data_IF_329639094961
#
_entry.id   IF_329639094961
#
_cell.length_a   1.000
_cell.length_b   1.000
_cell.length_c   1.000
_cell.angle_alpha   90.00
_cell.angle_beta   90.00
_cell.angle_gamma   90.00
#
_symmetry.space_group_name_H-M   'P 1'
#
loop_
_entity.id
_entity.type
_entity.pdbx_description
1 polymer ?
#
# COMPACT_ATOMS: atom_id res chain seq x y z
N UNK A 1 1.17 -32.79 20.41
CA UNK A 1 1.83 -32.88 18.86
C UNK A 1 1.96 -31.52 17.93
N UNK A 2 2.76 -31.15 17.74
CA UNK A 2 3.34 -29.72 16.97
C UNK A 2 2.84 -29.60 15.53
N UNK A 3 2.40 -29.31 14.97
CA UNK A 3 2.43 -29.42 13.73
C UNK A 3 2.58 -28.01 13.20
N UNK A 4 3.65 -27.53 13.33
CA UNK A 4 4.22 -26.08 12.28
C UNK A 4 3.91 -26.54 10.88
N UNK A 5 2.73 -25.33 10.70
CA UNK A 5 3.10 -24.56 9.17
C UNK A 5 3.64 -23.69 8.78
N UNK A 6 5.22 -25.07 8.52
CA UNK A 6 6.30 -24.34 7.75
C UNK A 6 5.89 -23.72 6.35
N UNK A 7 5.84 -22.36 6.40
CA UNK A 7 5.51 -21.72 4.75
C UNK A 7 6.37 -22.18 3.45
N UNK A 8 6.04 -22.36 2.66
CA UNK A 8 6.06 -23.04 1.71
C UNK A 8 7.49 -22.04 1.08
N UNK A 9 8.90 -23.09 0.54
CA UNK A 9 9.77 -21.85 0.28
C UNK A 9 9.96 -21.45 -1.04
N UNK A 10 9.80 -19.95 -1.03
CA UNK A 10 9.59 -19.14 -2.39
C UNK A 10 10.44 -19.68 -3.93
N UNK A 11 9.83 -19.91 -4.74
CA UNK A 11 11.21 -19.97 -5.53
C UNK A 11 11.58 -19.31 -6.23
N UNK A 12 12.89 -19.67 -7.11
CA UNK A 12 13.12 -18.99 -7.23
C UNK A 12 13.14 -17.96 -8.75
N UNK A 13 11.98 -18.50 -9.42
CA UNK A 13 11.40 -17.84 -10.30
C UNK A 13 9.72 -16.52 -9.84
N UNK A 14 9.60 -16.96 -8.47
CA UNK A 14 8.78 -16.07 -7.93
C UNK A 14 10.03 -14.64 -6.91
N UNK A 15 10.83 -15.22 -6.73
CA UNK A 15 11.96 -13.90 -6.27
C UNK A 15 12.68 -13.33 -7.26
N UNK A 16 12.44 -13.76 -8.88
CA UNK A 16 12.77 -13.15 -10.15
C UNK A 16 11.76 -12.33 -10.13
N UNK A 17 10.79 -12.72 -10.51
CA UNK A 17 9.54 -11.73 -10.64
C UNK A 17 9.85 -10.95 -9.84
N UNK A 18 9.31 -10.65 -8.45
CA UNK A 18 9.19 -10.14 -7.57
C UNK A 18 10.63 -8.67 -7.91
N UNK A 19 11.88 -9.59 -8.10
CA UNK A 19 12.84 -8.67 -8.22
C UNK A 19 12.09 -7.75 -9.30
N UNK A 20 12.21 -7.93 -10.57
CA UNK A 20 11.27 -7.26 -11.71
C UNK A 20 10.48 -6.48 -11.17
N UNK A 21 10.03 -6.65 -10.49
CA UNK A 21 8.52 -5.45 -9.68
C UNK A 21 9.04 -4.46 -9.33
N UNK A 22 10.36 -4.61 -8.33
CA UNK A 22 10.74 -4.14 -7.50
C UNK A 22 11.52 -2.73 -8.44
N UNK A 23 12.82 -3.37 -9.32
CA UNK A 23 13.51 -2.32 -9.78
C UNK A 23 12.73 -2.03 -10.89
N UNK A 24 11.23 -2.41 -11.81
CA UNK A 24 10.89 -1.82 -12.43
C UNK A 24 9.57 -0.28 -11.41
N UNK A 25 9.53 -0.73 -10.49
CA UNK A 25 8.27 0.41 -9.78
C UNK A 25 9.61 1.75 -9.28
N UNK A 26 11.14 1.50 -9.42
CA UNK A 26 11.79 2.28 -9.23
C UNK A 26 11.89 3.17 -10.80
N UNK A 27 12.01 2.50 -11.49
CA UNK A 27 12.41 2.95 -12.79
C UNK A 27 11.62 3.48 -13.36
N UNK A 28 10.26 3.14 -13.18
CA UNK A 28 8.86 4.33 -13.47
C UNK A 28 8.55 5.61 -12.48
N UNK A 29 9.03 5.56 -10.74
CA UNK A 29 9.27 6.71 -10.48
C UNK A 29 10.04 7.85 -11.31
N UNK A 30 11.32 7.16 -11.46
CA UNK A 30 12.08 8.18 -11.78
C UNK A 30 12.31 8.52 -13.48
N UNK A 31 11.92 7.63 -14.13
CA UNK A 31 11.72 8.67 -15.67
C UNK A 31 9.73 8.49 -16.02
N UNK A 32 9.00 8.02 -15.35
CA UNK A 32 7.48 8.18 -15.96
C UNK A 32 7.21 6.85 -16.63
N UNK A 33 6.28 6.13 -16.25
CA UNK A 33 5.99 4.68 -16.74
C UNK A 33 5.92 4.96 -18.36
N UNK A 34 5.24 5.70 -18.46
CA UNK A 34 4.95 6.34 -20.03
C UNK A 34 6.31 6.25 -21.40
N UNK A 35 7.63 7.13 -20.10
CA UNK A 35 9.01 6.39 -20.85
C UNK A 35 9.69 5.65 -20.97
N UNK A 36 9.33 4.66 -20.02
CA UNK A 36 9.95 3.19 -20.06
C UNK A 36 9.38 2.31 -21.02
N UNK A 37 11.01 1.48 -21.75
CA UNK A 37 10.03 0.39 -22.15
C UNK A 37 10.43 -0.81 -21.68
N UNK A 38 10.03 -1.78 -22.29
CA UNK A 38 10.42 -3.22 -21.96
C UNK A 38 11.46 -3.70 -22.16
N UNK A 39 12.57 -2.91 -22.85
CA UNK A 39 14.18 -2.78 -23.50
C UNK A 39 14.80 -2.20 -22.11
N UNK A 40 14.20 -1.25 -21.87
CA UNK A 40 14.59 -0.52 -20.14
C UNK A 40 14.93 -1.11 -19.38
N UNK A 41 13.08 -2.10 -18.93
CA UNK A 41 13.86 -2.81 -17.83
C UNK A 41 14.37 -3.83 -17.68
N UNK A 42 14.64 -4.56 -18.74
CA UNK A 42 15.47 -5.56 -19.43
C UNK A 42 16.66 -5.59 -19.17
N UNK A 43 16.95 -3.92 -19.63
CA UNK A 43 18.18 -3.92 -18.96
C UNK A 43 18.94 -3.61 -17.69
N UNK A 44 17.87 -2.83 -16.90
CA UNK A 44 17.59 -2.22 -15.37
C UNK A 44 18.06 -3.22 -14.54
N UNK A 45 17.32 -4.46 -14.70
CA UNK A 45 17.40 -6.01 -14.28
C UNK A 45 18.57 -6.68 -14.75
N UNK A 46 18.85 -6.64 -15.77
CA UNK A 46 20.13 -7.15 -15.89
C UNK A 46 19.89 -8.56 -17.02
N UNK A 47 19.17 -8.67 -17.76
CA UNK A 47 18.34 -9.68 -18.38
C UNK A 47 17.98 -9.24 -19.77
N UNK A 48 18.11 -10.37 -20.07
CA UNK A 48 18.02 -10.13 -22.12
C UNK A 48 16.28 -10.05 -22.65
N UNK A 49 16.20 -8.89 -23.20
CA UNK A 49 14.71 -8.89 -23.38
C UNK A 49 14.09 -10.18 -23.32
N UNK A 50 14.34 -10.84 -24.35
CA UNK A 50 13.27 -12.34 -24.43
C UNK A 50 13.07 -13.54 -23.49
N UNK A 51 13.91 -12.75 -21.95
CA UNK A 51 14.08 -13.43 -20.91
C UNK A 51 13.09 -12.58 -20.16
N UNK A 52 12.91 -11.56 -20.19
CA UNK A 52 11.89 -10.54 -19.20
C UNK A 52 10.89 -11.19 -20.10
N UNK A 53 10.29 -10.93 -20.85
CA UNK A 53 8.94 -11.61 -21.78
C UNK A 53 8.86 -13.00 -21.43
N UNK A 54 9.68 -13.74 -20.59
CA UNK A 54 9.16 -15.22 -20.24
C UNK A 54 8.54 -14.88 -18.63
N UNK A 55 8.74 -13.53 -18.12
CA UNK A 55 8.23 -13.11 -16.67
C UNK A 55 6.96 -12.38 -16.78
N UNK A 56 6.95 -11.52 -17.92
CA UNK A 56 6.00 -10.44 -18.25
C UNK A 56 5.58 -10.31 -19.78
N UNK A 57 4.63 -10.38 -20.03
CA UNK A 57 3.99 -10.62 -21.50
C UNK A 57 3.98 -8.75 -21.95
N UNK A 58 4.11 -7.96 -20.79
CA UNK A 58 3.99 -6.40 -21.20
C UNK A 58 4.35 -5.96 -19.86
N UNK A 59 4.53 -4.39 -20.26
CA UNK A 59 4.45 -3.43 -19.27
C UNK A 59 3.58 -2.99 -18.32
N UNK A 60 2.33 -3.10 -19.24
CA UNK A 60 1.33 -3.11 -18.16
C UNK A 60 0.99 -4.50 -17.34
N UNK A 61 1.38 -5.63 -17.63
CA UNK A 61 0.70 -6.94 -16.57
C UNK A 61 2.45 -6.17 -15.48
N UNK A 62 3.36 -5.55 -15.79
CA UNK A 62 4.28 -5.38 -14.53
C UNK A 62 3.99 -4.41 -13.67
N UNK A 63 3.28 -2.94 -14.13
CA UNK A 63 2.68 -2.14 -13.63
C UNK A 63 1.34 -2.63 -12.98
N UNK A 64 0.53 -3.66 -13.70
CA UNK A 64 -0.57 -3.98 -12.54
C UNK A 64 0.04 -5.07 -11.24
N UNK A 65 1.14 -5.77 -11.21
CA UNK A 65 1.90 -5.94 -10.64
C UNK A 65 2.62 -5.65 -9.15
N UNK A 66 2.72 -4.26 -9.70
CA UNK A 66 3.26 -3.23 -8.44
C UNK A 66 1.97 -2.42 -7.98
N UNK A 67 0.96 -2.45 -8.39
CA UNK A 67 -0.33 -1.96 -8.15
C UNK A 67 -0.70 -2.84 -7.34
N UNK A 68 -1.18 -4.42 -7.59
CA UNK A 68 -1.46 -5.83 -7.14
C UNK A 68 -0.57 -5.96 -5.67
N UNK A 69 0.31 -5.69 -5.34
CA UNK A 69 1.33 -6.01 -4.49
C UNK A 69 1.19 -5.43 -3.19
N UNK A 70 0.76 -3.49 -3.65
CA UNK A 70 0.89 -2.70 -2.71
C UNK A 70 -0.52 -2.74 -2.46
N UNK A 71 -1.65 -2.92 -2.90
CA UNK A 71 -2.97 -2.99 -2.42
C UNK A 71 -2.99 -4.15 -1.39
N UNK A 72 -2.72 -5.48 -2.05
CA UNK A 72 -2.39 -6.82 -1.47
C UNK A 72 -1.73 -6.48 0.27
N UNK A 73 -0.57 -6.21 0.00
CA UNK A 73 0.15 -5.64 1.46
C UNK A 73 -0.80 -5.05 2.63
N UNK A 74 -1.82 -3.69 1.84
CA UNK A 74 -2.40 -3.13 2.87
C UNK A 74 -3.83 -3.64 3.28
N UNK A 75 -3.82 -4.31 2.34
CA UNK A 75 -5.35 -5.04 2.28
C UNK A 75 -5.34 -6.11 3.64
N UNK A 76 -4.23 -6.80 4.00
CA UNK A 76 -3.80 -7.86 4.51
C UNK A 76 -3.48 -7.81 6.01
N UNK A 77 -2.27 -6.34 6.18
CA UNK A 77 -2.24 -5.70 6.75
C UNK A 77 -3.40 -5.31 8.06
N UNK A 78 -4.73 -4.38 6.98
CA UNK A 78 -5.94 -4.68 7.86
C UNK A 78 -6.31 -5.63 8.68
N UNK A 79 -6.66 -6.92 7.04
CA UNK A 79 -7.33 -7.99 8.03
C UNK A 79 -7.04 -9.07 9.26
N UNK A 80 -5.51 -8.61 9.23
CA UNK A 80 -5.03 -9.60 10.07
C UNK A 80 -5.27 -8.91 11.61
N UNK A 81 -5.01 -7.34 11.47
CA UNK A 81 -5.80 -6.67 12.72
C UNK A 81 -6.94 -6.89 13.21
N UNK A 82 -7.54 -6.67 12.09
CA UNK A 82 -9.55 -7.15 12.56
C UNK A 82 -9.41 -8.30 13.07
N UNK A 83 -8.90 -9.31 12.52
CA UNK A 83 -9.29 -10.52 12.44
C UNK A 83 -8.51 -10.73 14.63
N UNK A 84 -7.89 -9.74 15.06
CA UNK A 84 -7.63 -10.51 16.44
C UNK A 84 -8.46 -8.94 17.17
N UNK A 85 -8.43 -9.17 18.71
CA UNK A 85 -9.49 -8.32 19.31
C UNK A 85 -8.75 -7.04 19.56
N UNK A 86 -8.12 -6.84 18.72
CA UNK A 86 -7.03 -4.76 18.63
C UNK A 86 -8.33 -4.10 18.72
N UNK A 87 -8.22 -3.03 19.32
CA UNK A 87 -9.45 -2.06 19.27
C UNK A 87 -9.27 -1.17 18.10
N UNK A 88 -10.46 -0.65 17.90
CA UNK A 88 -10.44 0.33 16.24
C UNK A 88 -9.17 1.00 16.47
N UNK A 89 -8.50 2.00 17.08
CA UNK A 89 -7.72 2.97 17.34
C UNK A 89 -5.83 2.02 16.82
N UNK A 90 -5.97 0.91 17.29
CA UNK A 90 -4.83 -0.19 16.79
C UNK A 90 -4.92 -0.11 15.84
N UNK A 91 -6.16 -0.75 15.25
CA UNK A 91 -6.32 -1.40 13.92
C UNK A 91 -5.48 -0.22 12.56
N UNK A 92 -6.74 1.26 13.31
CA UNK A 92 -6.32 2.57 12.13
C UNK A 92 -4.74 2.68 12.09
N UNK A 93 -4.21 3.13 13.51
CA UNK A 93 -2.61 3.46 13.76
C UNK A 93 -1.58 2.31 12.46
N UNK A 94 -1.99 0.89 12.94
CA UNK A 94 -1.70 -0.04 12.00
C UNK A 94 -1.53 0.13 10.52
N UNK A 95 -2.73 0.67 10.06
CA UNK A 95 -3.08 1.21 8.91
C UNK A 95 -1.98 2.24 8.21
N UNK A 96 -1.88 3.47 9.02
CA UNK A 96 -0.81 4.20 8.89
C UNK A 96 0.45 4.43 8.90
N UNK A 97 1.04 2.89 9.32
CA UNK A 97 2.38 2.18 9.89
C UNK A 97 2.42 1.47 9.06
N UNK A 98 1.44 1.03 7.76
CA UNK A 98 1.43 0.29 6.90
C UNK A 98 1.92 0.76 5.46
N UNK A 99 1.21 2.02 5.45
CA UNK A 99 1.54 3.13 4.16
C UNK A 99 2.71 3.74 4.44
N UNK A 100 2.91 4.17 5.56
CA UNK A 100 4.44 5.02 5.95
C UNK A 100 5.97 3.75 5.43
N UNK A 101 5.25 2.91 6.10
CA UNK A 101 6.65 1.51 5.81
C UNK A 101 6.69 1.19 4.21
N UNK A 102 5.23 1.25 3.53
CA UNK A 102 5.81 1.39 1.85
C UNK A 102 6.58 2.45 1.46
N UNK A 103 6.50 3.63 1.79
CA UNK A 103 7.14 5.17 1.41
C UNK A 103 8.43 4.51 1.77
N UNK A 104 8.47 4.04 3.31
CA UNK A 104 10.08 3.84 3.29
C UNK A 104 10.97 2.51 2.40
N UNK A 105 10.37 1.66 2.41
CA UNK A 105 10.70 0.20 1.24
C UNK A 105 10.74 -0.19 0.33
N UNK A 106 9.49 0.62 0.02
CA UNK A 106 9.20 0.56 -1.86
C UNK A 106 8.72 1.62 -2.21
N UNK A 107 9.56 2.93 -1.92
CA UNK A 107 8.95 4.32 -2.36
C UNK A 107 8.95 4.10 -3.93
N UNK A 108 9.21 3.61 -4.53
CA UNK A 108 8.74 3.60 -6.46
C UNK A 108 7.19 2.98 -6.45
N UNK A 109 6.84 1.77 -5.49
CA UNK A 109 5.26 1.15 -5.58
C UNK A 109 4.38 2.41 -5.35
N UNK A 110 4.81 3.08 -3.78
CA UNK A 110 3.75 3.68 -3.39
C UNK A 110 3.21 5.20 -3.96
N UNK A 111 4.40 5.42 -5.14
CA UNK A 111 4.11 7.00 -5.85
C UNK A 111 3.72 6.54 -7.65
N UNK A 112 3.66 5.29 -8.21
CA UNK A 112 3.29 4.79 -9.08
C UNK A 112 1.95 4.48 -9.01
N UNK A 113 1.51 3.90 -7.25
CA UNK A 113 0.38 3.48 -7.47
C UNK A 113 -0.41 4.22 -7.32
N UNK A 114 -0.23 5.52 -6.77
CA UNK A 114 -0.95 6.75 -6.68
C UNK A 114 -0.53 7.54 -8.36
N UNK A 115 -0.03 7.68 -8.73
CA UNK A 115 0.05 8.56 -10.14
C UNK A 115 -0.37 7.73 -11.46
N UNK A 116 -0.18 6.66 -11.49
CA UNK A 116 -0.23 5.37 -12.32
C UNK A 116 -1.58 4.55 -12.86
N UNK A 117 -2.47 4.54 -11.43
CA UNK A 117 -3.60 3.47 -11.45
C UNK A 117 -4.15 3.77 -13.01
N UNK A 118 -4.66 5.54 -13.16
CA UNK A 118 -5.41 5.57 -14.38
C UNK A 118 -5.11 5.17 -15.79
N UNK A 119 -3.51 4.57 -15.82
CA UNK A 119 -3.42 4.32 -17.18
C UNK A 119 -3.47 2.69 -17.12
N UNK A 120 -3.70 2.05 -16.72
CA UNK A 120 -4.04 0.45 -16.40
C UNK A 120 -5.15 0.38 -17.69
N UNK A 121 -5.11 -0.28 -18.17
CA UNK A 121 -6.26 -1.49 -19.13
C UNK A 121 -7.35 -1.61 -18.45
N UNK A 122 -8.94 -1.26 -18.49
CA UNK A 122 -9.89 -1.84 -18.07
C UNK A 122 -9.45 -2.88 -16.81
N UNK A 123 -9.68 -3.93 -18.09
CA UNK A 123 -9.24 -5.48 -17.25
C UNK A 123 -8.61 -5.92 -16.73
N UNK A 124 -6.93 -5.11 -16.91
CA UNK A 124 -6.30 -4.96 -16.16
C UNK A 124 -6.90 -4.39 -14.40
N UNK A 125 -7.15 -3.32 -14.53
CA UNK A 125 -7.42 -2.36 -13.18
C UNK A 125 -8.39 -2.56 -12.31
N UNK A 126 -9.54 -3.31 -12.81
CA UNK A 126 -10.76 -3.90 -12.25
C UNK A 126 -10.18 -4.60 -11.26
N UNK A 127 -9.89 -5.70 -11.05
CA UNK A 127 -9.55 -6.59 -10.13
C UNK A 127 -8.44 -5.27 -9.05
N UNK A 128 -8.02 -4.66 -9.31
CA UNK A 128 -7.08 -3.40 -8.85
C UNK A 128 -8.33 -3.07 -7.83
N UNK A 129 -8.79 -2.24 -8.29
CA UNK A 129 -10.20 -0.95 -8.13
C UNK A 129 -11.03 -1.94 -6.94
N UNK A 130 -11.28 -3.31 -7.47
CA UNK A 130 -12.23 -4.10 -6.59
C UNK A 130 -11.28 -4.13 -5.15
N UNK A 131 -10.25 -4.38 -4.97
CA UNK A 131 -9.24 -4.49 -3.80
C UNK A 131 -9.06 -3.22 -2.90
N UNK A 132 -9.04 -1.94 -3.50
CA UNK A 132 -9.02 -0.76 -3.07
C UNK A 132 -10.14 -0.56 -2.25
N UNK A 133 -11.91 -0.85 -3.31
CA UNK A 133 -12.71 -0.52 -2.42
C UNK A 133 -13.00 -1.21 -1.13
N UNK A 134 -12.58 -2.67 -1.30
CA UNK A 134 -12.76 -3.56 0.01
C UNK A 134 -11.46 -2.68 1.38
N UNK A 135 -10.56 -2.40 0.97
CA UNK A 135 -9.51 -1.43 2.01
C UNK A 135 -10.31 -0.20 2.17
N UNK A 136 -10.77 0.36 1.36
CA UNK A 136 -11.39 1.52 1.95
C UNK A 136 -13.02 1.30 2.64
N UNK A 137 -13.66 0.34 2.69
CA UNK A 137 -14.62 0.13 3.14
C UNK A 137 -14.00 -0.48 4.35
N UNK A 138 -13.23 -1.26 4.33
CA UNK A 138 -12.99 -2.17 5.89
C UNK A 138 -12.57 -1.08 7.12
N UNK A 139 -11.68 0.45 6.40
CA UNK A 139 -10.81 1.22 7.41
C UNK A 139 -12.16 2.18 7.22
N UNK A 140 -12.87 2.29 6.87
CA UNK A 140 -14.89 3.03 6.84
C UNK A 140 -15.50 1.95 7.91
N UNK A 141 -15.50 1.07 8.37
CA UNK A 141 -16.10 0.07 9.21
C UNK A 141 -15.29 0.26 10.26
N UNK A 142 -14.16 0.34 10.59
CA UNK A 142 -13.26 0.61 11.58
C UNK A 142 -13.57 1.97 12.47
N UNK A 143 -13.65 3.02 11.60
CA UNK A 143 -13.63 4.19 11.74
C UNK A 143 -15.62 4.08 12.52
N UNK A 144 -16.16 3.45 11.76
CA UNK A 144 -17.99 3.35 12.74
C UNK A 144 -17.80 2.82 13.51
N UNK A 145 -17.25 1.53 13.77
CA UNK A 145 -17.02 0.92 15.15
C UNK A 145 -16.09 1.25 15.88
N UNK A 146 -15.27 2.41 15.97
CA UNK A 146 -14.72 3.34 16.76
C UNK A 146 -15.74 4.24 17.19
N UNK A 147 -16.61 4.96 16.72
CA UNK A 147 -18.08 5.70 16.87
C UNK A 147 -19.18 5.09 17.81
N UNK A 148 -19.34 3.84 17.47
CA UNK A 148 -20.21 3.08 18.19
C UNK A 148 -19.50 2.98 19.58
N UNK A 149 -18.44 2.58 19.83
CA UNK A 149 -18.06 1.73 20.88
C UNK A 149 -17.48 3.37 22.18
N UNK A 150 -17.50 4.68 20.96
CA UNK A 150 -17.46 5.76 22.33
C UNK A 150 -16.09 6.06 22.18
N UNK A 151 -15.18 5.89 21.29
CA UNK A 151 -13.81 5.92 22.02
C UNK A 151 -13.78 7.13 20.28
N UNK A 152 -14.25 7.50 19.76
CA UNK A 152 -14.37 8.42 18.42
C UNK A 152 -16.01 9.03 18.96
N UNK A 153 -15.92 10.54 18.84
CA UNK A 153 -16.78 11.04 18.86
C UNK A 153 -18.05 11.46 17.74
N UNK A 154 -18.86 11.57 17.83
CA UNK A 154 -19.94 10.68 16.62
C UNK A 154 -20.07 12.36 15.39
N UNK A 155 -19.04 11.94 15.18
CA UNK A 155 -18.84 12.53 13.67
C UNK A 155 -19.25 12.13 12.15
N UNK A 156 -19.16 12.16 11.03
CA UNK A 156 -19.64 11.39 9.96
C UNK A 156 -18.36 10.83 9.53
N UNK A 157 -18.76 9.17 9.63
CA UNK A 157 -17.44 8.73 9.69
C UNK A 157 -16.47 8.53 8.13
N UNK A 158 -17.48 8.73 6.78
CA UNK A 158 -16.98 8.85 5.83
C UNK A 158 -15.54 10.33 5.53
N UNK A 159 -16.49 11.33 5.91
CA UNK A 159 -15.52 12.46 6.43
C UNK A 159 -14.30 12.10 7.22
N UNK A 160 -14.23 11.32 8.33
CA UNK A 160 -13.26 11.02 8.80
C UNK A 160 -12.56 9.90 7.95
N UNK A 161 -12.70 9.41 7.59
CA UNK A 161 -12.30 8.43 6.56
C UNK A 161 -11.29 9.10 5.26
N UNK A 162 -11.93 9.95 4.53
CA UNK A 162 -11.36 11.01 3.87
C UNK A 162 -10.45 11.72 4.44
N UNK A 163 -10.38 12.68 5.49
CA UNK A 163 -9.65 13.12 6.19
C UNK A 163 -8.44 12.35 6.86
N UNK A 164 -8.33 10.67 6.89
CA UNK A 164 -7.54 9.79 7.24
C UNK A 164 -6.53 9.75 6.29
N UNK A 165 -7.48 9.55 5.21
CA UNK A 165 -6.73 8.85 3.69
C UNK A 165 -5.76 9.94 3.23
N UNK A 166 -6.49 11.05 3.27
CA UNK A 166 -6.44 12.70 2.86
C UNK A 166 -4.75 12.78 3.27
N UNK A 167 -4.52 12.66 4.44
CA UNK A 167 -3.35 12.85 5.32
C UNK A 167 -2.28 11.88 4.80
N UNK A 168 -2.94 10.59 5.01
CA UNK A 168 -1.65 9.65 4.62
C UNK A 168 -1.28 9.41 3.34
N UNK A 169 -2.11 9.55 2.04
CA UNK A 169 -1.67 9.91 0.85
C UNK A 169 -0.64 10.64 0.50
N UNK A 170 -1.31 11.88 0.62
CA UNK A 170 -0.52 13.44 0.66
C UNK A 170 1.21 12.99 1.55
N UNK A 171 1.94 12.25 2.05
CA UNK A 171 2.12 12.03 2.67
C UNK A 171 3.55 11.46 1.77
N UNK A 172 2.96 10.85 0.47
CA UNK A 172 3.30 9.88 -1.11
C UNK A 172 4.52 10.52 -1.42
N UNK A 173 3.82 12.09 -1.68
CA UNK A 173 4.18 13.67 -2.60
C UNK A 173 5.63 14.48 -1.84
N UNK A 174 5.85 14.34 -0.55
CA UNK A 174 6.86 15.10 0.05
C UNK A 174 8.49 14.19 1.14
N UNK A 175 7.20 12.86 1.51
CA UNK A 175 8.30 11.84 1.85
C UNK A 175 9.02 11.02 1.50
N UNK A 176 10.91 11.12 1.70
CA UNK A 176 11.60 10.48 1.19
C UNK A 176 12.24 9.67 2.11
N UNK A 177 12.84 8.85 1.79
CA UNK A 177 13.65 7.32 2.86
C UNK A 177 15.28 8.07 2.68
N UNK A 178 15.07 8.04 4.00
CA UNK A 178 17.24 8.50 4.63
C UNK A 178 16.87 10.04 4.72
N UNK A 179 15.82 10.78 4.93
CA UNK A 179 15.95 12.01 5.39
C UNK A 179 15.81 11.88 7.17
N UNK A 180 15.62 13.02 7.87
CA UNK A 180 15.94 13.57 9.16
C UNK A 180 15.45 12.32 10.38
N UNK A 181 14.12 11.85 9.49
CA UNK A 181 13.23 11.36 10.38
C UNK A 181 12.45 10.03 9.58
N UNK A 182 12.30 8.74 10.62
CA UNK A 182 11.91 7.60 9.65
C UNK A 182 10.23 7.97 9.93
N UNK A 183 9.84 6.86 8.66
CA UNK A 183 8.60 6.75 8.13
C UNK A 183 7.53 6.36 9.55
N UNK A 184 8.26 5.50 10.04
CA UNK A 184 7.14 5.02 11.43
C UNK A 184 7.16 6.45 12.63
N UNK A 185 7.83 7.06 13.03
CA UNK A 185 7.70 8.47 13.19
C UNK A 185 7.13 9.27 12.52
N UNK A 186 6.45 9.49 11.38
CA UNK A 186 5.64 9.94 10.75
C UNK A 186 4.28 9.76 11.01
N UNK A 187 3.88 8.29 10.87
CA UNK A 187 2.87 7.63 10.88
C UNK A 187 2.15 7.59 12.29
N UNK A 188 3.17 7.83 13.48
CA UNK A 188 2.89 7.97 14.83
C UNK A 188 2.00 9.43 15.28
N UNK A 189 3.29 10.71 14.42
CA UNK A 189 2.71 12.12 14.62
C UNK A 189 1.15 12.33 13.80
N UNK A 190 0.74 11.51 12.84
CA UNK A 190 -0.15 11.69 11.76
C UNK A 190 -1.36 10.89 12.72
N UNK A 191 -0.83 9.87 13.23
CA UNK A 191 -2.06 9.15 13.93
C UNK A 191 -2.47 10.13 15.27
N UNK A 192 -1.38 10.63 15.40
CA UNK A 192 -2.03 11.46 17.15
C UNK A 192 -2.65 12.64 16.17
N UNK A 193 -2.08 13.48 15.53
CA UNK A 193 -3.36 14.73 15.04
C UNK A 193 -4.67 14.07 14.34
N UNK A 194 -4.63 12.89 14.11
CA UNK A 194 -6.14 12.17 13.63
C UNK A 194 -6.70 12.42 14.95
N UNK A 195 -6.15 11.42 15.67
CA UNK A 195 -6.95 11.14 16.74
C UNK A 195 -7.36 11.99 17.80
N UNK A 196 -6.46 12.53 17.87
CA UNK A 196 -6.89 14.34 19.00
C UNK A 196 -7.68 15.19 18.22
N UNK A 197 -8.26 14.96 16.58
CA UNK A 197 -9.34 15.50 15.85
C UNK A 197 -10.78 14.67 16.24
N UNK A 198 -10.66 13.47 16.58
CA UNK A 198 -11.66 12.51 16.24
C UNK A 198 -12.30 11.66 17.91
N UNK A 199 -11.05 11.70 18.63
CA UNK A 199 -11.02 11.55 20.01
C UNK A 199 -12.74 11.85 20.78
N UNK A 200 -13.17 11.37 21.69
CA UNK A 200 -14.49 11.82 22.44
C UNK A 200 -14.00 12.47 23.67
N UNK A 201 -14.54 13.67 23.49
CA UNK A 201 -14.09 14.83 24.72
C UNK A 201 -15.18 13.52 26.07
N UNK A 202 -14.43 13.73 27.07
CA UNK A 202 -14.97 13.34 28.31
C UNK A 202 -16.31 14.83 28.56
N UNK A 203 -16.83 14.53 28.88
CA UNK A 203 -18.15 15.71 29.14
C UNK A 203 -17.54 15.81 30.97
#
# INVERSE_FOLDING_TARGET
MTNGRQGAAVSKADERRLNIVNRSALLFDRKGADQVSMSDIAEDVGLAKPSLYHYFSSKDEILNSIHVNTIEFLLDGIRRRRATDASPDVVLRGVLGDIFSLMETHPGHIRVFFESARRLPPDLLEPVRKREREYDQLVLETIEQAIEDGYFRAVNSRSAAFAFFGMANWAAHWYRPGGTKRAEQFAEEFFDLFLNGVTARRR
#
